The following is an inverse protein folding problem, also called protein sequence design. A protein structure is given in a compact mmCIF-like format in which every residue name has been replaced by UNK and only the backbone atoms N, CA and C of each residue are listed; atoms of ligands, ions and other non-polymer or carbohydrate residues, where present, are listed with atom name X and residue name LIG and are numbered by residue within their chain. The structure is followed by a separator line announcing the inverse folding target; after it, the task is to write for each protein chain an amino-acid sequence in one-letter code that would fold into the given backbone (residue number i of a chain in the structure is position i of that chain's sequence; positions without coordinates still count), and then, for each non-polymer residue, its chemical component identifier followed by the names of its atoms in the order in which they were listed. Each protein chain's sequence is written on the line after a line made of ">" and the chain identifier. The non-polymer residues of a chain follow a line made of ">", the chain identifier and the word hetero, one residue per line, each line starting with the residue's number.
data_IF_447884918459
#
_entry.id   IF_447884918459
#
_cell.length_a   1.000
_cell.length_b   1.000
_cell.length_c   1.000
_cell.angle_alpha   90.00
_cell.angle_beta   90.00
_cell.angle_gamma   90.00
#
_symmetry.space_group_name_H-M   'P 1'
#
loop_
_entity.id
_entity.type
_entity.pdbx_description
1 polymer ?
#
# COMPACT_ATOMS: atom_id res chain seq x y z
N UNK A 1 -16.79 21.37 16.72
CA UNK A 1 -16.24 21.14 15.56
C UNK A 1 -14.53 21.35 15.69
N UNK A 2 -14.03 20.36 15.37
CA UNK A 2 -12.13 20.56 15.49
C UNK A 2 -11.82 20.98 14.08
N UNK A 3 -11.18 21.91 13.89
CA UNK A 3 -10.87 22.36 12.31
C UNK A 3 -9.48 21.35 11.69
N UNK A 4 -9.78 20.79 11.11
CA UNK A 4 -9.24 20.16 10.30
C UNK A 4 -7.81 20.66 9.87
N UNK A 5 -6.41 20.14 10.38
CA UNK A 5 -5.30 20.69 10.17
C UNK A 5 -4.51 19.79 9.18
N UNK A 6 -3.77 20.75 8.16
CA UNK A 6 -2.55 20.09 7.35
C UNK A 6 -1.41 19.09 7.93
N UNK A 7 -0.93 20.20 9.38
CA UNK A 7 0.03 20.01 10.13
C UNK A 7 -0.07 18.63 10.71
N UNK A 8 -1.84 18.74 11.15
CA UNK A 8 -1.62 17.35 12.40
C UNK A 8 -2.49 16.31 12.02
N UNK A 9 -3.56 16.52 11.37
CA UNK A 9 -4.27 16.07 10.72
C UNK A 9 -3.95 14.97 9.47
N UNK A 10 -3.19 16.00 8.60
CA UNK A 10 -2.64 15.36 6.80
C UNK A 10 -1.24 14.89 7.04
N UNK A 11 -0.40 15.67 7.76
CA UNK A 11 1.25 15.23 7.54
C UNK A 11 1.15 14.00 8.02
N UNK A 12 0.89 13.63 9.32
CA UNK A 12 1.05 12.39 10.29
C UNK A 12 0.75 11.07 9.07
N UNK A 13 -0.02 11.54 8.03
CA UNK A 13 -0.21 10.34 7.39
C UNK A 13 0.53 10.05 5.92
N UNK A 14 1.33 10.89 6.49
CA UNK A 14 2.45 10.53 4.96
C UNK A 14 2.97 9.21 4.91
N UNK A 15 3.49 8.88 6.08
CA UNK A 15 3.97 7.17 6.13
C UNK A 15 2.65 6.05 5.50
N UNK A 16 1.85 6.08 5.84
CA UNK A 16 1.19 5.46 5.17
C UNK A 16 0.21 5.32 4.72
N UNK A 17 0.32 6.86 3.86
CA UNK A 17 -0.16 6.66 1.87
C UNK A 17 1.68 5.97 1.27
N UNK A 18 2.59 6.06 1.64
CA UNK A 18 3.67 6.35 0.84
C UNK A 18 3.64 4.25 1.03
N UNK A 19 3.64 3.79 2.37
CA UNK A 19 3.01 2.39 2.46
C UNK A 19 2.33 2.08 1.24
N UNK A 20 1.28 2.53 1.03
CA UNK A 20 -0.60 1.74 0.36
C UNK A 20 0.55 2.15 -1.20
N UNK A 21 1.18 3.13 -1.20
CA UNK A 21 1.55 3.64 -2.71
C UNK A 21 2.79 3.00 -3.21
N UNK A 22 3.20 2.18 -2.19
CA UNK A 22 4.64 1.51 -2.49
C UNK A 22 4.11 -0.33 -2.43
N UNK A 23 3.38 -0.43 -2.34
CA UNK A 23 2.62 -1.82 -2.15
C UNK A 23 1.88 -1.91 -3.57
N UNK A 24 1.07 -0.71 -4.16
CA UNK A 24 0.76 -0.67 -5.60
C UNK A 24 1.53 -0.33 -6.43
N UNK A 25 2.65 0.34 -6.43
CA UNK A 25 3.36 1.00 -7.81
C UNK A 25 4.40 -0.41 -7.70
N UNK A 26 5.55 -0.89 -6.13
CA UNK A 26 6.73 -1.61 -6.25
C UNK A 26 7.61 -1.03 -6.49
N UNK A 27 7.65 0.64 -6.71
CA UNK A 27 8.76 1.40 -7.12
C UNK A 27 8.99 2.16 -6.28
N UNK A 28 9.75 2.51 -5.40
CA UNK A 28 10.09 3.58 -4.64
C UNK A 28 9.58 5.02 -4.89
N UNK A 29 10.50 5.21 -5.81
CA UNK A 29 10.44 6.87 -6.82
C UNK A 29 9.22 7.25 -7.17
N UNK A 30 8.37 6.15 -7.61
CA UNK A 30 7.19 6.25 -7.87
C UNK A 30 6.29 6.74 -6.59
N UNK A 31 6.06 5.52 -5.72
CA UNK A 31 5.51 6.02 -4.85
C UNK A 31 5.98 7.00 -3.78
N UNK A 32 6.60 7.58 -3.47
CA UNK A 32 7.44 9.25 -3.54
C UNK A 32 6.71 10.24 -4.19
N UNK A 33 6.48 10.11 -5.16
CA UNK A 33 5.64 11.01 -6.41
C UNK A 33 4.67 10.75 -6.13
N UNK A 34 3.87 9.52 -5.64
CA UNK A 34 2.69 9.64 -5.13
C UNK A 34 2.06 10.62 -4.52
N UNK A 35 2.86 9.93 -3.03
CA UNK A 35 2.46 10.95 -1.93
C UNK A 35 2.47 12.08 -1.96
N UNK A 36 3.44 12.69 -2.86
CA UNK A 36 3.68 14.46 -3.30
C UNK A 36 2.10 14.94 -3.74
N UNK A 37 1.65 14.41 -4.84
CA UNK A 37 1.17 14.61 -5.24
C UNK A 37 -0.19 14.23 -4.67
N UNK A 38 -0.49 13.38 -3.82
CA UNK A 38 -1.89 13.14 -3.05
C UNK A 38 -1.73 14.54 -2.14
N UNK A 39 -0.76 14.93 -1.42
CA UNK A 39 -0.20 16.22 -0.47
C UNK A 39 -0.97 17.56 -1.16
N UNK A 40 -0.33 17.61 -2.35
CA UNK A 40 -0.84 18.98 -2.94
C UNK A 40 -2.21 18.99 -3.56
N UNK A 41 -2.87 17.75 -3.52
CA UNK A 41 -4.19 18.01 -4.19
C UNK A 41 -5.06 18.09 -2.92
N UNK A 42 -4.95 17.14 -1.83
CA UNK A 42 -5.70 17.43 -0.62
C UNK A 42 -5.44 18.56 0.36
N UNK A 43 -3.77 19.52 -0.24
CA UNK A 43 -3.96 21.15 0.57
C UNK A 43 -4.66 21.84 -0.71
N UNK A 44 -5.06 21.70 -2.13
CA UNK A 44 -5.70 22.33 -3.02
C UNK A 44 -7.04 22.39 -2.65
N UNK A 45 -7.62 20.89 -2.16
CA UNK A 45 -9.01 21.02 -1.81
C UNK A 45 -9.78 21.28 -0.32
N UNK A 46 -8.45 22.29 0.02
CA UNK A 46 -8.82 22.56 1.66
C UNK A 46 -9.50 22.81 2.05
N UNK A 47 -10.56 24.02 1.37
CA UNK A 47 -11.91 24.57 1.80
C UNK A 47 -13.14 23.51 1.57
N UNK A 48 -12.58 21.98 0.77
CA UNK A 48 -13.95 21.32 1.04
C UNK A 48 -13.62 20.21 2.60
N UNK A 49 -12.30 20.52 3.18
CA UNK A 49 -12.64 19.64 4.54
C UNK A 49 -13.42 19.71 4.99
N UNK A 50 -14.42 20.43 5.48
CA UNK A 50 -15.18 20.40 6.64
C UNK A 50 -16.05 19.57 5.93
N UNK A 51 -16.35 19.36 4.64
CA UNK A 51 -17.73 18.35 4.02
C UNK A 51 -16.92 16.62 3.92
N UNK A 52 -15.76 16.31 4.27
CA UNK A 52 -15.74 15.78 4.14
C UNK A 52 -15.89 14.54 5.44
N UNK A 53 -16.14 12.98 4.95
CA UNK A 53 -16.17 12.35 6.34
C UNK A 53 -15.47 11.82 7.04
N UNK A 54 -14.20 11.73 6.15
CA UNK A 54 -12.92 11.40 6.85
C UNK A 54 -11.88 11.97 5.83
N UNK A 55 -10.64 13.01 6.37
CA UNK A 55 -10.06 13.46 5.78
C UNK A 55 -9.05 12.04 5.23
N UNK A 56 -8.68 11.62 6.13
CA UNK A 56 -7.60 10.02 6.08
C UNK A 56 -8.24 9.19 4.85
N UNK A 57 -9.91 8.64 5.02
CA UNK A 57 -10.11 8.41 4.11
C UNK A 57 -9.81 8.90 2.92
N UNK A 58 -9.72 9.99 2.21
CA UNK A 58 -10.18 11.04 1.55
C UNK A 58 -8.66 10.62 0.57
N UNK A 59 -8.00 10.94 1.68
CA UNK A 59 -5.96 11.12 1.27
C UNK A 59 -5.66 9.55 1.16
N UNK A 60 -6.54 8.46 1.58
CA UNK A 60 -5.91 6.95 0.88
C UNK A 60 -6.33 6.84 -0.67
N UNK A 61 -7.61 7.48 -0.95
CA UNK A 61 -8.52 6.97 -2.23
C UNK A 61 -7.69 7.88 -2.74
N UNK A 62 -7.26 9.15 -2.91
CA UNK A 62 -6.31 9.88 -3.69
C UNK A 62 -5.22 9.20 -3.91
N UNK A 63 -4.42 8.69 -2.97
CA UNK A 63 -3.49 7.85 -2.90
C UNK A 63 -3.46 6.71 -3.81
N UNK A 64 -4.51 5.97 -3.78
CA UNK A 64 -4.84 4.77 -4.00
C UNK A 64 -4.91 4.54 -5.39
N UNK A 65 -5.82 5.51 -6.36
CA UNK A 65 -5.92 6.02 -7.36
C UNK A 65 -4.71 6.62 -7.91
N UNK A 66 -4.01 7.38 -7.57
CA UNK A 66 -2.88 8.04 -8.28
C UNK A 66 -2.09 6.79 -8.68
N UNK A 67 -1.71 5.86 -7.57
CA UNK A 67 -0.74 5.02 -7.54
C UNK A 67 -1.41 3.88 -8.46
N UNK A 68 -2.71 3.35 -8.68
CA UNK A 68 -2.85 2.74 -9.49
C UNK A 68 -2.59 3.09 -11.19
N UNK A 69 -3.26 4.49 -11.10
CA UNK A 69 -2.84 5.19 -12.41
C UNK A 69 -0.90 4.86 -12.93
N UNK A 70 -0.15 5.29 -11.98
CA UNK A 70 0.99 5.21 -12.79
C UNK A 70 1.33 3.81 -12.42
N UNK A 71 0.76 2.89 -12.10
CA UNK A 71 1.28 1.47 -12.20
C UNK A 71 0.51 0.75 -13.58
N UNK A 72 -0.32 1.39 -13.83
CA UNK A 72 -1.02 0.73 -15.19
C UNK A 72 -0.72 1.53 -16.22
N UNK A 73 0.24 3.05 -16.19
CA UNK A 73 1.05 3.49 -17.22
C UNK A 73 2.53 2.53 -17.49
N UNK A 74 2.61 2.60 -16.42
CA UNK A 74 4.26 1.75 -16.25
C UNK A 74 4.20 0.41 -17.10
N UNK A 75 2.44 -0.26 -16.85
CA UNK A 75 3.01 -1.51 -17.47
C UNK A 75 2.52 -1.56 -18.70
N UNK A 76 1.58 -0.54 -19.12
CA UNK A 76 1.74 -0.23 -20.50
C UNK A 76 2.79 0.31 -21.15
N UNK A 77 3.87 0.71 -20.83
CA UNK A 77 4.80 1.68 -21.48
C UNK A 77 6.24 0.59 -21.54
N UNK A 78 6.23 -0.17 -20.56
CA UNK A 78 7.72 -0.56 -20.52
C UNK A 78 7.30 -2.68 -20.11
N UNK A 79 7.04 -3.09 -21.31
CA UNK A 79 6.98 -4.40 -21.40
C UNK A 79 8.25 -5.42 -21.17
N UNK A 80 9.48 -4.64 -20.83
CA UNK A 80 9.86 -5.54 -20.41
C UNK A 80 10.80 -4.80 -19.09
N UNK A 81 9.95 -5.31 -18.36
CA UNK A 81 10.05 -4.93 -16.88
C UNK A 81 11.17 -5.72 -16.29
N UNK A 82 12.43 -5.12 -16.41
CA UNK A 82 12.94 -6.27 -15.47
C UNK A 82 12.76 -5.73 -13.77
N UNK A 83 12.39 -6.66 -12.95
CA UNK A 83 11.77 -6.17 -11.63
C UNK A 83 13.37 -5.68 -11.12
N UNK A 84 13.77 -4.22 -10.97
CA UNK A 84 14.60 -3.88 -10.33
C UNK A 84 14.19 -3.58 -9.22
N UNK A 85 13.73 -4.70 -8.46
CA UNK A 85 12.83 -4.58 -6.87
C UNK A 85 14.29 -4.67 -6.47
N UNK A 86 15.41 -3.50 -6.19
CA UNK A 86 16.26 -3.02 -5.55
C UNK A 86 15.84 -2.68 -4.14
N UNK A 87 15.57 -3.01 -3.34
CA UNK A 87 14.98 -2.43 -2.73
C UNK A 87 16.14 -1.88 -1.77
N UNK A 88 16.45 -1.37 -1.79
CA UNK A 88 17.35 -0.29 -1.39
C UNK A 88 16.63 -0.04 0.17
N UNK A 89 17.75 -1.19 0.79
CA UNK A 89 17.14 -1.34 2.32
C UNK A 89 17.32 -0.10 3.12
N UNK A 90 15.91 0.04 3.76
CA UNK A 90 16.35 1.57 3.91
C UNK A 90 17.10 1.30 5.76
N UNK A 91 17.93 2.20 5.61
CA UNK A 91 19.54 2.57 6.41
C UNK A 91 18.82 2.48 8.18
N UNK A 92 17.65 2.64 8.43
CA UNK A 92 17.58 3.17 10.00
C UNK A 92 17.61 1.42 10.18
N UNK A 93 18.16 1.34 11.25
CA UNK A 93 18.75 -0.09 12.18
C UNK A 93 19.02 -0.81 11.49
N UNK A 94 20.03 -1.25 10.76
CA UNK A 94 20.46 -2.16 9.86
C UNK A 94 20.47 -3.20 10.85
N UNK A 95 21.13 -3.70 11.76
CA UNK A 95 21.14 -4.50 12.52
C UNK A 95 19.83 -5.47 13.25
N UNK A 96 18.54 -4.56 13.84
CA UNK A 96 17.09 -4.85 13.98
C UNK A 96 16.94 -5.34 12.68
N UNK A 97 16.93 -4.91 11.48
CA UNK A 97 16.93 -5.60 10.01
C UNK A 97 17.40 -7.13 9.94
N UNK A 98 18.60 -7.09 10.31
CA UNK A 98 19.31 -8.70 9.66
C UNK A 98 18.75 -9.74 10.80
N UNK A 99 17.88 -9.51 11.88
CA UNK A 99 17.57 -10.83 12.65
C UNK A 99 16.16 -10.88 12.47
N UNK A 100 15.40 -9.21 11.78
CA UNK A 100 13.76 -9.77 11.83
C UNK A 100 13.45 -9.67 10.17
N UNK A 101 14.32 -9.36 9.86
CA UNK A 101 14.05 -9.11 8.38
C UNK A 101 14.24 -10.54 7.11
N UNK A 102 14.46 -11.66 7.41
CA UNK A 102 14.66 -12.74 6.58
C UNK A 102 13.55 -13.09 6.26
N UNK A 103 12.76 -13.55 7.16
CA UNK A 103 11.20 -13.75 7.53
C UNK A 103 10.45 -12.88 6.71
N UNK A 104 10.31 -11.10 7.26
CA UNK A 104 9.61 -10.67 6.91
C UNK A 104 10.00 -10.46 5.71
N UNK A 105 11.14 -10.05 5.03
CA UNK A 105 11.71 -9.68 3.70
C UNK A 105 10.95 -10.80 2.57
N UNK A 106 10.54 -12.36 2.97
CA UNK A 106 10.77 -13.48 2.20
C UNK A 106 8.49 -13.18 1.89
N UNK A 107 8.32 -12.84 2.87
CA UNK A 107 6.61 -11.93 3.15
C UNK A 107 6.49 -11.35 2.27
N UNK A 108 7.19 -10.08 2.40
CA UNK A 108 7.04 -9.20 1.48
C UNK A 108 6.90 -9.28 0.13
N UNK A 109 7.99 -10.17 -0.17
CA UNK A 109 7.91 -10.57 -1.54
C UNK A 109 6.74 -11.01 -2.48
N UNK A 110 6.49 -12.41 -1.41
CA UNK A 110 5.52 -13.19 -1.71
C UNK A 110 4.42 -12.06 -1.73
N UNK A 111 4.01 -11.36 -0.90
CA UNK A 111 2.93 -10.28 -1.14
C UNK A 111 3.12 -9.83 -2.51
N UNK A 112 3.97 -9.08 -2.67
CA UNK A 112 4.37 -8.10 -4.07
C UNK A 112 4.01 -9.04 -5.85
N UNK A 113 4.28 -10.19 -5.00
CA UNK A 113 3.82 -11.19 -6.57
C UNK A 113 2.00 -11.35 -6.77
N UNK A 114 1.56 -11.26 -5.40
CA UNK A 114 0.25 -11.21 -5.77
C UNK A 114 -0.89 -10.24 -6.51
N UNK A 115 -1.87 -10.63 -7.46
CA UNK A 115 -2.57 -9.76 -8.21
C UNK A 115 -3.06 -8.46 -7.51
N UNK A 116 -2.86 -7.11 -8.09
CA UNK A 116 -2.75 -6.28 -7.32
C UNK A 116 -3.93 -5.66 -6.34
N UNK A 117 -5.28 -6.53 -6.61
CA UNK A 117 -6.72 -6.49 -5.60
C UNK A 117 -6.10 -6.92 -4.32
N UNK A 118 -5.39 -8.33 -4.37
CA UNK A 118 -5.38 -9.30 -3.13
C UNK A 118 -3.87 -8.39 -2.49
N UNK A 119 -3.19 -7.84 -3.60
CA UNK A 119 -2.08 -7.24 -2.51
C UNK A 119 -2.02 -6.00 -1.75
N UNK A 120 -3.22 -5.28 -2.27
CA UNK A 120 -3.68 -4.14 -2.01
C UNK A 120 -4.85 -4.09 -0.60
N UNK A 121 -6.03 -5.68 -0.49
CA UNK A 121 -6.34 -5.62 0.21
C UNK A 121 -5.63 -6.39 1.88
N UNK A 122 -4.44 -7.27 1.20
CA UNK A 122 -3.80 -7.49 2.48
C UNK A 122 -2.97 -6.39 3.05
N UNK A 123 -2.65 -5.61 2.47
CA UNK A 123 -1.85 -4.19 2.77
C UNK A 123 -2.84 -3.46 3.72
N UNK A 124 -3.91 -3.22 3.17
CA UNK A 124 -4.89 -2.36 4.48
C UNK A 124 -5.34 -3.47 5.57
N UNK A 125 -5.64 -4.74 5.14
CA UNK A 125 -5.93 -5.25 6.34
C UNK A 125 -5.14 -5.82 7.42
N UNK A 126 -4.20 -6.37 6.79
CA UNK A 126 -2.72 -6.97 7.92
C UNK A 126 -2.05 -5.98 8.10
N UNK A 127 -1.46 -4.95 7.84
CA UNK A 127 -0.45 -4.60 7.90
C UNK A 127 -1.28 -3.28 8.65
N UNK A 128 -2.13 -1.70 8.28
CA UNK A 128 -2.66 -1.17 8.29
C UNK A 128 -3.96 -1.59 9.53
N UNK A 129 -4.25 -2.43 9.43
CA UNK A 129 -5.71 -2.39 10.06
C UNK A 129 -6.79 -2.69 9.76
N UNK A 130 -7.32 -2.18 8.95
CA UNK A 130 -7.94 -1.52 8.51
C UNK A 130 -9.72 -1.81 8.65
N UNK A 131 -10.57 -2.05 8.80
CA UNK A 131 -11.73 -2.74 8.81
C UNK A 131 -12.38 -3.57 7.35
N UNK A 132 -12.72 -4.37 7.46
CA UNK A 132 -13.52 -4.56 6.08
C UNK A 132 -14.05 -3.21 5.85
N UNK A 133 -15.13 -3.01 6.39
CA UNK A 133 -16.09 -2.39 5.83
C UNK A 133 -15.23 -1.22 5.38
N UNK A 134 -14.49 -0.22 6.39
CA UNK A 134 -13.39 0.46 5.01
C UNK A 134 -12.88 0.40 4.10
N UNK A 135 -12.43 -0.68 4.13
CA UNK A 135 -11.42 -1.50 2.83
C UNK A 135 -12.71 -1.44 1.60
N UNK A 136 -13.79 -2.12 2.18
CA UNK A 136 -14.78 -1.94 0.98
C UNK A 136 -15.11 -0.75 0.36
N UNK A 137 -15.12 0.13 1.04
CA UNK A 137 -15.76 1.61 0.64
C UNK A 137 -14.24 2.22 0.00
N UNK A 138 -13.14 2.08 0.35
CA UNK A 138 -12.01 1.91 -0.06
C UNK A 138 -11.50 2.06 -1.78
N UNK A 139 -12.19 0.56 -2.21
CA UNK A 139 -11.92 -0.16 -2.68
C UNK A 139 -13.01 -0.80 -3.92
N UNK A 140 -14.50 0.21 -3.50
CA UNK A 140 -15.30 -0.21 -4.21
C UNK A 140 -16.19 -1.33 -4.64
N UNK A 141 -15.93 -2.15 -3.19
CA UNK A 141 -16.22 -3.67 -3.03
C UNK A 141 -17.08 -4.10 -2.27
N UNK A 142 -17.78 -5.12 -2.29
CA UNK A 142 -18.65 -5.40 -0.89
C UNK A 142 -17.42 -6.20 0.38
N UNK A 143 -17.79 -6.33 1.21
CA UNK A 143 -17.12 -6.50 2.40
C UNK A 143 -16.91 -8.01 1.79
N UNK A 144 -17.72 -9.00 1.69
CA UNK A 144 -17.74 -10.32 0.89
C UNK A 144 -16.79 -10.48 0.20
N UNK A 145 -16.53 -9.66 -1.04
CA UNK A 145 -15.78 -9.87 -1.50
C UNK A 145 -13.66 -9.52 -1.30
N UNK A 146 -14.17 -8.13 -0.14
CA UNK A 146 -12.67 -7.74 0.59
C UNK A 146 -12.49 -9.25 1.05
N UNK A 147 -13.23 -9.94 2.20
CA UNK A 147 -13.30 -11.10 2.89
C UNK A 147 -12.81 -12.40 2.04
N UNK A 148 -13.26 -12.52 1.09
CA UNK A 148 -13.00 -13.65 -0.05
C UNK A 148 -11.46 -13.41 -0.61
N UNK A 149 -11.05 -11.75 -0.97
CA UNK A 149 -9.57 -11.87 -1.68
C UNK A 149 -8.39 -11.76 -0.80
N UNK A 150 -8.93 -11.46 0.44
CA UNK A 150 -8.01 -12.05 2.23
C UNK A 150 -7.61 -13.31 1.78
N UNK A 151 -8.92 -13.81 1.79
CA UNK A 151 -8.66 -15.26 2.44
C UNK A 151 -7.74 -16.25 1.41
N UNK A 152 -8.13 -15.50 -0.46
CA UNK A 152 -6.98 -16.07 -1.12
C UNK A 152 -5.78 -15.59 -0.76
N UNK A 153 -5.45 -14.45 -0.66
CA UNK A 153 -3.93 -13.92 -0.67
C UNK A 153 -3.01 -14.74 0.22
N UNK A 154 -3.83 -14.71 1.33
CA UNK A 154 -3.31 -15.17 2.58
C UNK A 154 -2.56 -16.87 2.45
N UNK A 155 -3.95 -17.43 1.69
CA UNK A 155 -3.39 -19.13 1.38
C UNK A 155 -2.51 -19.31 0.52
N UNK A 156 -2.28 -18.23 -0.78
CA UNK A 156 -1.08 -18.07 -1.59
C UNK A 156 -0.10 -17.80 -0.61
N UNK A 157 -0.38 -16.79 0.03
CA UNK A 157 1.34 -16.62 0.37
C UNK A 157 1.69 -17.84 1.22
N UNK A 158 0.91 -18.07 2.44
CA UNK A 158 1.19 -19.08 2.99
C UNK A 158 1.40 -20.13 2.46
N UNK A 159 0.84 -20.72 1.34
CA UNK A 159 1.35 -22.37 0.62
C UNK A 159 2.65 -21.51 0.06
N UNK A 160 3.12 -20.09 -0.62
CA UNK A 160 4.47 -20.16 -1.14
C UNK A 160 5.65 -20.22 -0.01
N UNK A 161 5.11 -19.88 0.84
CA UNK A 161 5.99 -19.34 1.75
C UNK A 161 6.71 -21.29 2.97
N UNK A 162 5.41 -21.83 2.89
CA UNK A 162 5.83 -22.95 3.07
C UNK A 162 6.93 -23.93 2.17
N UNK A 163 6.90 -23.82 1.46
CA UNK A 163 7.41 -24.14 -0.19
C UNK A 163 8.77 -23.79 -0.20
N UNK A 164 9.10 -22.34 0.55
CA UNK A 164 10.33 -21.84 0.60
C UNK A 164 10.89 -22.52 1.56
N UNK A 165 9.98 -22.50 2.83
CA UNK A 165 10.59 -23.08 4.02
C UNK A 165 11.30 -24.36 3.97
N UNK A 166 10.27 -25.48 3.04
CA UNK A 166 10.56 -26.43 2.86
C UNK A 166 11.74 -27.33 1.99
N UNK A 167 11.77 -25.94 1.14
CA UNK A 167 13.35 -26.66 -0.01
C UNK A 167 13.91 -25.55 0.33
N UNK A 168 14.48 -25.04 1.34
CA UNK A 168 15.57 -23.95 1.96
C UNK A 168 15.61 -23.07 0.21
N UNK A 169 14.72 -22.90 -0.67
CA UNK A 169 14.80 -21.69 -1.48
C UNK A 169 14.77 -20.23 -1.07
#
# INVERSE_FOLDING_TARGET
>A
MQEISFRNDILPLKDKLFRLALRITLDRAEAEDVVQDTMIRVWSKRDEWPQFESVEAYCLIVAKNLAIDRSQKKEAQNVELTPEMEEEPDANSPYDRMIHDERMNIINRLVNELPEKQRLIMQLRDIEGESYKKIAGLLNLTEEQVKVNLFRARQKVKQRYLEIDEYGL
#
